data_IF_973431112343
#
_entry.id   IF_973431112343
#
_cell.length_a   1.000
_cell.length_b   1.000
_cell.length_c   1.000
_cell.angle_alpha   90.00
_cell.angle_beta   90.00
_cell.angle_gamma   90.00
#
_symmetry.space_group_name_H-M   'P 1'
#
loop_
_entity.id
_entity.type
_entity.pdbx_description
1 polymer ?
#
# COMPACT_ATOMS: atom_id res chain seq x y z
N UNK A 1 -24.47 -1.70 17.62
CA UNK A 1 -24.39 -0.97 16.83
C UNK A 1 -25.07 -1.11 15.49
N UNK A 2 -26.03 -1.36 16.03
CA UNK A 2 -27.23 -2.11 14.30
C UNK A 2 -28.16 -1.20 13.32
N UNK A 3 -27.96 0.22 14.26
CA UNK A 3 -29.24 1.10 13.37
C UNK A 3 -28.87 1.96 12.51
N UNK A 4 -27.52 2.23 12.34
CA UNK A 4 -27.00 3.81 11.33
C UNK A 4 -27.23 3.23 9.78
N UNK A 5 -27.30 2.10 10.28
CA UNK A 5 -27.18 1.44 8.22
C UNK A 5 -28.57 1.77 8.15
N UNK A 6 -29.89 1.49 9.01
CA UNK A 6 -31.15 1.91 8.50
C UNK A 6 -31.84 3.23 8.49
N UNK A 7 -31.70 3.97 8.86
CA UNK A 7 -32.21 4.80 8.75
C UNK A 7 -31.84 5.82 7.07
N UNK A 8 -31.01 5.71 6.45
CA UNK A 8 -30.50 6.23 5.62
C UNK A 8 -30.58 5.72 4.21
N UNK A 9 -31.62 6.18 3.07
CA UNK A 9 -31.76 5.61 2.10
C UNK A 9 -30.99 5.45 0.86
N UNK A 10 -29.95 6.38 1.30
CA UNK A 10 -28.86 6.03 0.13
C UNK A 10 -27.49 6.47 1.21
N UNK A 11 -26.71 5.87 0.70
CA UNK A 11 -24.78 6.01 1.03
C UNK A 11 -23.88 6.29 -0.31
N UNK A 12 -22.90 7.01 0.12
CA UNK A 12 -21.97 7.59 -0.42
C UNK A 12 -20.66 8.26 -0.28
N UNK A 13 -19.50 8.29 -0.49
CA UNK A 13 -18.33 8.83 -0.29
C UNK A 13 -18.30 10.22 -0.32
N UNK A 14 -18.13 11.28 0.71
CA UNK A 14 -17.77 12.10 0.67
C UNK A 14 -16.40 12.23 -0.36
N UNK A 15 -16.39 12.79 -1.29
CA UNK A 15 -15.24 12.72 -2.38
C UNK A 15 -14.00 13.91 -1.84
N UNK A 16 -13.09 13.02 -2.15
CA UNK A 16 -11.69 13.30 -1.77
C UNK A 16 -11.08 14.86 -2.23
N UNK A 17 -10.68 15.77 -1.22
CA UNK A 17 -10.27 16.95 -1.81
C UNK A 17 -11.43 17.93 -2.14
N UNK A 18 -12.79 17.72 -1.42
CA UNK A 18 -13.77 18.71 -1.87
C UNK A 18 -14.33 18.98 -0.35
N UNK A 19 -15.15 20.35 -0.21
CA UNK A 19 -15.78 20.96 0.59
C UNK A 19 -17.57 20.66 0.44
N UNK A 20 -18.40 21.23 1.19
CA UNK A 20 -19.65 21.26 1.12
C UNK A 20 -20.16 21.88 1.73
N UNK A 21 -21.02 23.11 0.98
CA UNK A 21 -21.03 24.85 1.21
C UNK A 21 -23.05 24.43 1.31
N UNK A 22 -23.43 24.67 2.76
CA UNK A 22 -24.84 24.64 3.23
C UNK A 22 -25.71 25.11 2.55
N UNK A 23 -25.19 26.35 1.98
CA UNK A 23 -25.99 27.61 1.68
C UNK A 23 -26.68 27.10 0.00
N UNK A 24 -25.20 26.41 -0.89
CA UNK A 24 -25.55 25.82 -2.00
C UNK A 24 -26.20 24.79 -2.16
N UNK A 25 -25.84 24.06 -1.02
CA UNK A 25 -26.22 22.36 -1.46
C UNK A 25 -24.91 21.95 -2.31
N UNK A 26 -23.98 22.66 -2.48
CA UNK A 26 -23.05 22.03 -3.53
C UNK A 26 -21.32 21.58 -3.14
N UNK A 27 -21.16 20.51 -3.57
CA UNK A 27 -19.70 20.06 -3.17
C UNK A 27 -18.91 20.88 -4.18
N UNK A 28 -17.90 21.25 -4.14
CA UNK A 28 -17.01 22.12 -4.80
C UNK A 28 -15.30 21.21 -3.98
N UNK A 29 -14.09 20.90 -5.15
CA UNK A 29 -13.18 21.22 -5.27
C UNK A 29 -12.49 22.47 -4.33
N UNK A 30 -11.80 21.92 -3.27
CA UNK A 30 -10.78 23.21 -2.13
C UNK A 30 -10.00 23.40 -2.62
N UNK A 31 -9.11 22.40 -3.46
CA UNK A 31 -7.72 22.20 -4.21
C UNK A 31 -7.76 21.23 -5.51
N UNK A 32 -7.15 21.53 -6.43
CA UNK A 32 -6.82 21.51 -7.83
C UNK A 32 -5.57 20.83 -7.34
N UNK A 33 -4.63 19.98 -7.85
CA UNK A 33 -3.58 19.67 -7.19
C UNK A 33 -2.81 19.52 -8.79
N UNK A 34 -1.14 19.67 -8.98
CA UNK A 34 -1.22 19.92 -10.23
C UNK A 34 -1.27 18.79 -11.18
N UNK A 35 -1.22 17.73 -10.21
CA UNK A 35 -1.32 16.47 -11.02
C UNK A 35 -3.23 15.70 -11.06
N UNK A 36 -3.96 16.61 -10.86
CA UNK A 36 -5.27 16.77 -10.96
C UNK A 36 -5.91 16.42 -12.28
N UNK A 37 -6.32 15.31 -13.48
CA UNK A 37 -6.70 15.50 -14.56
C UNK A 37 -7.95 16.14 -14.91
N UNK A 38 -8.00 16.68 -16.23
CA UNK A 38 -6.64 16.59 -17.10
C UNK A 38 -5.28 17.62 -16.52
N UNK A 39 -4.27 17.35 -16.62
CA UNK A 39 -2.96 17.17 -16.19
C UNK A 39 -2.18 17.41 -17.44
N UNK A 40 -1.21 18.55 -17.78
CA UNK A 40 -0.16 18.39 -18.60
C UNK A 40 0.67 17.63 -18.35
N UNK A 41 1.69 16.64 -18.89
CA UNK A 41 2.11 15.82 -18.74
C UNK A 41 3.76 16.50 -18.19
N UNK A 42 4.27 16.53 -16.95
CA UNK A 42 5.56 17.21 -16.72
C UNK A 42 6.56 16.85 -18.01
N UNK A 43 7.84 18.05 -18.29
CA UNK A 43 8.44 17.60 -19.05
C UNK A 43 9.94 18.23 -18.24
N UNK A 44 9.84 18.76 -17.51
CA UNK A 44 10.86 19.29 -16.48
C UNK A 44 11.68 17.85 -15.65
N UNK A 45 13.01 18.04 -16.12
CA UNK A 45 13.75 17.05 -15.67
C UNK A 45 14.27 17.79 -14.15
N UNK A 46 14.46 17.12 -12.73
CA UNK A 46 14.66 17.56 -11.48
C UNK A 46 16.16 16.78 -10.66
N UNK A 47 16.21 17.75 -9.94
CA UNK A 47 17.82 17.09 -9.33
C UNK A 47 17.11 15.83 -8.53
N UNK A 48 17.29 14.86 -8.01
CA UNK A 48 17.35 14.16 -7.28
C UNK A 48 17.06 14.24 -5.67
N UNK A 49 18.08 15.23 -5.61
CA UNK A 49 17.92 15.91 -4.03
C UNK A 49 16.68 16.64 -3.83
N UNK A 50 16.12 16.97 -4.99
CA UNK A 50 14.83 17.73 -4.55
C UNK A 50 13.57 16.53 -3.88
N UNK A 51 13.39 15.72 -4.69
CA UNK A 51 12.65 14.62 -3.98
C UNK A 51 13.10 14.12 -3.06
N UNK A 52 15.12 13.73 -2.23
CA UNK A 52 14.85 13.57 -0.88
C UNK A 52 14.48 14.66 -0.13
N UNK A 53 14.88 16.03 -0.23
CA UNK A 53 14.57 16.74 0.73
C UNK A 53 13.30 17.09 0.85
N UNK A 54 12.18 16.79 -0.24
CA UNK A 54 10.99 16.86 -0.29
C UNK A 54 10.57 15.54 1.26
N UNK A 55 10.76 14.73 0.31
CA UNK A 55 10.79 13.37 1.40
C UNK A 55 11.18 13.76 2.72
N UNK A 56 12.26 13.83 3.28
CA UNK A 56 12.52 14.10 4.05
C UNK A 56 11.93 15.03 5.03
N UNK A 57 11.55 15.83 4.66
CA UNK A 57 10.64 17.05 5.29
C UNK A 57 9.46 16.62 5.47
N UNK A 58 8.82 15.72 4.77
CA UNK A 58 7.76 14.77 4.79
C UNK A 58 7.65 14.11 5.94
N UNK A 59 8.28 13.43 6.33
CA UNK A 59 8.61 12.01 7.38
C UNK A 59 8.57 13.19 8.33
N UNK A 60 9.46 14.45 8.65
CA UNK A 60 9.74 14.87 9.62
C UNK A 60 8.76 15.52 10.30
N UNK A 61 7.87 15.97 9.15
CA UNK A 61 6.70 16.70 9.94
C UNK A 61 5.60 16.13 10.32
N UNK A 62 5.90 15.27 10.05
CA UNK A 62 4.64 13.75 9.98
C UNK A 62 5.10 12.82 11.50
N UNK A 63 6.10 13.49 12.31
CA UNK A 63 6.95 12.68 13.49
C UNK A 63 5.91 13.84 14.68
N UNK A 64 5.21 14.99 14.39
CA UNK A 64 4.72 15.79 15.47
C UNK A 64 3.51 14.69 16.14
N UNK A 65 4.03 14.41 17.61
CA UNK A 65 3.33 13.90 18.26
C UNK A 65 4.00 14.51 19.76
N UNK A 66 2.63 14.17 20.53
CA UNK A 66 2.35 14.40 22.27
C UNK A 66 2.30 12.76 22.71
N UNK A 67 2.40 11.73 21.83
CA UNK A 67 2.16 10.65 22.02
C UNK A 67 2.92 9.68 21.60
N UNK A 68 3.15 8.35 22.37
CA UNK A 68 4.16 7.05 21.79
C UNK A 68 3.75 7.09 20.44
N UNK A 69 4.87 6.90 19.28
CA UNK A 69 4.42 6.53 17.93
C UNK A 69 5.44 5.32 17.55
N UNK A 70 5.20 4.30 16.41
CA UNK A 70 6.13 3.93 15.77
C UNK A 70 6.02 3.85 14.43
N UNK A 71 6.81 3.06 13.66
CA UNK A 71 6.89 2.89 12.22
C UNK A 71 6.22 1.34 11.91
N UNK A 72 5.72 1.50 10.78
CA UNK A 72 5.43 0.19 10.27
C UNK A 72 6.33 -0.62 8.89
N UNK A 73 7.28 -1.79 9.43
CA UNK A 73 8.38 -1.50 8.69
C UNK A 73 8.42 -3.34 8.12
N UNK A 74 7.82 -3.81 6.78
CA UNK A 74 7.95 -4.75 6.00
C UNK A 74 9.22 -5.04 5.25
N UNK A 75 10.41 -4.55 5.12
CA UNK A 75 11.68 -4.78 4.70
C UNK A 75 11.76 -4.28 3.42
N UNK A 76 10.43 -4.02 2.68
CA UNK A 76 10.33 -3.03 1.59
C UNK A 76 11.07 -1.74 1.51
N UNK A 77 11.48 -1.62 0.34
CA UNK A 77 12.11 -0.27 0.28
C UNK A 77 11.18 1.65 0.83
N UNK A 78 9.85 0.69 0.75
CA UNK A 78 8.87 2.28 1.18
C UNK A 78 9.03 2.41 2.44
N UNK A 79 8.86 1.60 3.59
CA UNK A 79 8.39 1.55 4.30
C UNK A 79 10.06 1.26 5.56
N UNK A 80 11.22 0.76 4.50
CA UNK A 80 12.34 1.37 5.21
C UNK A 80 12.80 2.47 5.36
N UNK A 81 12.88 3.07 3.98
CA UNK A 81 12.66 5.21 3.93
C UNK A 81 12.18 5.52 4.79
N UNK A 82 10.80 5.41 5.46
CA UNK A 82 10.52 5.90 6.25
C UNK A 82 10.68 5.77 7.53
N UNK A 83 11.63 4.60 7.83
CA UNK A 83 11.69 3.86 9.58
C UNK A 83 12.88 4.57 9.15
N UNK A 84 13.74 4.84 8.28
CA UNK A 84 15.55 4.95 8.11
C UNK A 84 15.51 6.68 8.43
N UNK A 85 14.56 7.45 7.61
CA UNK A 85 14.92 9.23 8.32
C UNK A 85 13.65 9.07 9.43
N UNK A 86 12.97 8.61 10.08
CA UNK A 86 12.61 8.13 11.63
C UNK A 86 13.38 8.17 12.48
N UNK A 87 14.18 7.26 12.14
CA UNK A 87 15.37 6.48 13.15
C UNK A 87 16.68 8.22 13.10
N UNK A 88 16.92 8.18 12.12
CA UNK A 88 17.86 9.85 11.94
C UNK A 88 17.46 10.63 12.98
N UNK A 89 16.17 11.09 12.60
CA UNK A 89 15.51 12.02 12.99
C UNK A 89 15.05 11.91 15.18
N UNK A 90 15.06 10.79 15.41
CA UNK A 90 14.51 10.70 16.78
C UNK A 90 15.70 10.62 18.03
N UNK A 91 16.65 10.27 17.30
CA UNK A 91 18.09 10.56 17.63
C UNK A 91 18.50 12.14 18.09
N UNK A 92 18.02 12.93 17.47
CA UNK A 92 18.57 14.35 16.80
C UNK A 92 17.61 14.97 18.32
N UNK A 93 16.49 14.60 18.52
CA UNK A 93 15.18 15.21 19.28
C UNK A 93 16.27 14.77 20.86
N UNK A 94 16.95 13.42 21.07
CA UNK A 94 17.05 12.92 22.75
C UNK A 94 18.18 14.06 22.67
N UNK A 95 18.48 14.54 22.24
CA UNK A 95 19.94 15.74 22.43
C UNK A 95 19.39 16.75 23.22
N UNK A 96 17.97 17.18 22.70
CA UNK A 96 17.55 18.19 23.98
C UNK A 96 16.66 17.54 25.02
N UNK A 97 16.59 16.98 25.57
CA UNK A 97 15.81 16.35 26.98
C UNK A 97 15.68 14.92 26.88
N UNK A 98 15.30 14.48 27.81
CA UNK A 98 15.12 12.85 27.84
C UNK A 98 13.48 12.88 27.01
N UNK A 99 13.35 12.58 25.67
CA UNK A 99 11.70 12.19 25.17
C UNK A 99 11.44 10.41 25.88
N UNK A 100 10.24 10.53 26.50
CA UNK A 100 9.31 9.95 26.98
C UNK A 100 9.80 8.14 26.08
N UNK A 101 9.93 8.17 25.09
CA UNK A 101 10.55 7.09 23.99
C UNK A 101 11.72 7.01 23.50
N UNK A 102 12.97 7.15 23.53
CA UNK A 102 14.35 7.67 23.30
C UNK A 102 14.51 7.12 22.36
N UNK A 103 14.04 5.48 22.00
CA UNK A 103 14.59 5.00 20.65
C UNK A 103 13.64 4.49 19.76
N UNK A 104 13.25 4.26 18.81
CA UNK A 104 12.60 4.34 17.40
C UNK A 104 11.77 2.77 17.70
N UNK A 105 10.46 2.48 17.83
CA UNK A 105 10.19 1.28 18.20
C UNK A 105 9.47 1.22 16.43
N UNK A 106 9.47 -0.29 15.72
CA UNK A 106 9.50 -0.38 14.33
C UNK A 106 8.00 -1.77 14.61
N UNK A 107 7.44 -2.33 13.63
CA UNK A 107 6.63 -3.00 13.63
C UNK A 107 6.39 -3.90 12.79
N UNK A 108 6.36 -4.99 12.58
CA UNK A 108 6.27 -6.25 11.37
C UNK A 108 5.15 -7.41 11.72
N UNK A 109 4.58 -7.59 10.38
CA UNK A 109 3.22 -9.07 10.89
C UNK A 109 3.84 -9.74 9.79
N UNK A 110 3.59 -10.78 10.02
CA UNK A 110 3.47 -11.99 8.44
C UNK A 110 3.14 -13.49 9.09
N UNK A 111 3.57 -14.38 8.46
CA UNK A 111 2.98 -16.08 9.01
C UNK A 111 4.81 -16.43 9.03
N UNK A 112 4.92 -17.53 9.98
CA UNK A 112 6.17 -17.71 10.64
C UNK A 112 7.04 -17.73 9.11
N UNK A 113 8.06 -17.17 9.22
CA UNK A 113 9.12 -17.16 8.03
C UNK A 113 8.74 -16.52 7.03
N UNK A 114 8.02 -16.01 6.72
CA UNK A 114 7.94 -15.23 5.59
C UNK A 114 8.72 -14.07 5.17
N UNK A 115 9.22 -13.77 4.14
CA UNK A 115 9.95 -13.10 3.54
C UNK A 115 9.86 -11.32 4.17
N UNK A 116 9.26 -10.52 4.57
CA UNK A 116 8.78 -9.54 4.68
C UNK A 116 9.30 -9.81 6.56
N UNK A 117 9.09 -10.68 7.22
CA UNK A 117 9.64 -10.93 8.85
C UNK A 117 11.10 -10.65 8.60
N UNK A 118 11.55 -11.20 7.44
CA UNK A 118 13.17 -11.34 7.70
C UNK A 118 14.01 -10.11 6.95
N UNK A 119 13.05 -10.13 6.00
CA UNK A 119 13.73 -8.76 5.77
C UNK A 119 13.62 -7.11 6.67
N UNK A 120 12.40 -6.98 7.40
CA UNK A 120 12.07 -6.14 8.11
C UNK A 120 13.04 -6.10 9.44
N UNK A 121 13.70 -7.73 9.75
CA UNK A 121 14.54 -7.74 10.86
C UNK A 121 15.96 -7.26 10.84
N UNK A 122 16.33 -7.49 9.36
CA UNK A 122 17.79 -6.87 8.76
C UNK A 122 17.53 -5.49 8.71
N UNK A 123 16.29 -4.73 8.32
CA UNK A 123 16.24 -3.40 8.04
C UNK A 123 16.46 -2.57 9.71
N UNK A 124 15.78 -3.52 10.62
CA UNK A 124 15.62 -3.24 11.98
C UNK A 124 16.71 -3.31 12.70
N UNK A 125 17.83 -4.15 12.63
CA UNK A 125 19.18 -4.24 12.93
C UNK A 125 20.22 -3.09 12.56
N UNK A 126 19.96 -3.13 11.23
CA UNK A 126 20.57 -1.70 10.37
C UNK A 126 20.20 -0.21 10.94
N UNK A 127 19.02 0.18 11.24
CA UNK A 127 18.84 1.00 11.86
C UNK A 127 18.82 1.53 13.37
N UNK A 128 18.76 -0.11 13.88
CA UNK A 128 18.80 0.15 15.57
C UNK A 128 17.59 0.29 16.03
N UNK A 129 16.75 -0.12 15.76
CA UNK A 129 15.11 -0.06 16.19
C UNK A 129 14.58 -1.07 17.14
N UNK A 130 13.67 -0.58 18.60
CA UNK A 130 13.24 -1.61 19.31
C UNK A 130 12.33 -2.31 18.04
N UNK A 131 12.60 -4.24 17.60
CA UNK A 131 11.60 -4.61 16.38
C UNK A 131 10.41 -5.20 17.04
N UNK A 132 9.30 -4.83 16.91
CA UNK A 132 8.10 -6.01 17.23
C UNK A 132 7.49 -6.91 15.94
N UNK A 133 8.06 -8.09 15.77
CA UNK A 133 7.32 -9.09 14.78
C UNK A 133 6.58 -9.40 15.63
N UNK A 134 5.36 -9.74 14.55
CA UNK A 134 4.20 -10.17 15.39
C UNK A 134 3.98 -11.22 14.52
N UNK A 135 3.99 -12.14 14.68
CA UNK A 135 3.49 -13.65 13.98
C UNK A 135 2.01 -13.74 14.44
N UNK A 136 0.85 -14.30 13.00
CA UNK A 136 -0.17 -14.55 13.17
C UNK A 136 -0.16 -16.22 12.28
N UNK A 137 -1.56 -16.97 12.43
CA UNK A 137 -1.54 -18.19 12.10
C UNK A 137 -2.96 -17.97 11.13
N UNK A 138 -3.06 -18.84 10.09
CA UNK A 138 -3.85 -18.74 9.56
C UNK A 138 -5.16 -18.83 10.13
N UNK A 139 -5.59 -19.33 10.52
CA UNK A 139 -6.71 -19.58 11.40
C UNK A 139 -6.99 -18.17 12.34
N UNK A 140 -6.05 -17.88 13.09
CA UNK A 140 -6.67 -16.17 13.35
C UNK A 140 -6.72 -15.06 12.45
N UNK A 141 -6.44 -15.76 11.07
CA UNK A 141 -6.39 -14.35 10.11
C UNK A 141 -8.09 -14.98 9.36
N UNK A 142 -8.24 -16.35 9.15
CA UNK A 142 -9.90 -16.67 8.55
C UNK A 142 -10.71 -16.02 9.58
N UNK A 143 -10.67 -16.45 11.10
CA UNK A 143 -11.39 -15.53 11.87
C UNK A 143 -12.11 -14.35 11.87
N UNK A 144 -10.82 -13.77 11.95
CA UNK A 144 -10.61 -12.33 11.87
C UNK A 144 -11.54 -11.51 10.79
N UNK A 145 -12.06 -12.57 9.84
CA UNK A 145 -12.37 -11.65 8.51
C UNK A 145 -13.99 -11.16 8.85
N UNK A 146 -15.01 -11.52 9.49
CA UNK A 146 -15.75 -10.58 9.16
C UNK A 146 -15.78 -9.51 10.00
N UNK A 147 -14.50 -9.74 11.16
CA UNK A 147 -14.31 -7.92 11.77
C UNK A 147 -13.86 -7.19 10.94
N UNK A 148 -12.85 -7.99 9.64
CA UNK A 148 -12.10 -7.20 8.97
C UNK A 148 -13.09 -6.35 7.67
N UNK A 149 -14.08 -7.37 7.56
CA UNK A 149 -14.91 -6.59 6.39
C UNK A 149 -15.85 -5.88 7.32
N UNK A 150 -16.32 -5.98 8.24
CA UNK A 150 -16.87 -4.86 8.96
C UNK A 150 -16.23 -3.48 9.19
N UNK A 151 -14.66 -3.51 9.89
CA UNK A 151 -13.90 -2.48 9.83
C UNK A 151 -13.30 -1.68 8.42
N UNK A 152 -13.82 -2.17 7.34
CA UNK A 152 -13.12 -1.79 6.50
C UNK A 152 -14.48 -1.48 5.36
N UNK A 153 -15.24 -1.84 5.57
CA UNK A 153 -16.78 -1.23 5.01
C UNK A 153 -16.58 -1.53 3.33
N UNK A 154 -15.52 -2.57 3.16
CA UNK A 154 -15.54 -3.30 1.22
C UNK A 154 -15.86 -5.26 1.16
N UNK A 155 -15.51 -5.30 0.08
CA UNK A 155 -15.56 -6.44 -0.47
C UNK A 155 -14.67 -7.03 -1.51
N UNK A 156 -13.70 -5.92 -1.48
CA UNK A 156 -12.44 -5.88 -2.72
C UNK A 156 -11.60 -6.68 -2.44
N UNK A 157 -11.58 -7.99 -3.09
CA UNK A 157 -10.52 -9.20 -2.42
C UNK A 157 -8.86 -9.05 -2.16
N UNK A 158 -8.70 -8.12 -3.12
CA UNK A 158 -7.15 -7.46 -2.57
C UNK A 158 -6.95 -6.44 -1.47
N UNK A 159 -8.22 -5.38 -1.24
CA UNK A 159 -8.67 -5.01 -0.01
C UNK A 159 -8.11 -5.63 1.16
N UNK A 160 -9.18 -6.59 1.39
CA UNK A 160 -9.45 -7.28 2.20
C UNK A 160 -7.93 -8.66 2.61
N UNK A 161 -7.83 -9.38 1.86
CA UNK A 161 -6.79 -10.02 1.64
C UNK A 161 -5.48 -8.91 2.83
N UNK A 162 -5.00 -7.78 2.31
CA UNK A 162 -3.89 -7.32 2.57
C UNK A 162 -4.14 -6.41 3.95
N UNK A 163 -5.62 -5.83 4.05
CA UNK A 163 -5.61 -5.67 5.56
C UNK A 163 -6.08 -6.52 6.52
N UNK A 164 -5.90 -7.57 6.49
CA UNK A 164 -5.80 -9.02 7.56
C UNK A 164 -5.03 -9.12 8.51
N UNK A 165 -3.70 -9.07 7.69
CA UNK A 165 -2.36 -9.25 8.90
C UNK A 165 -2.33 -7.62 9.25
N UNK A 166 -2.54 -6.53 8.90
CA UNK A 166 -2.47 -4.82 8.92
C UNK A 166 -3.33 -4.89 9.98
N UNK A 167 -5.02 -5.23 10.60
CA UNK A 167 -5.72 -5.02 11.30
C UNK A 167 -5.14 -6.06 12.90
N UNK A 168 -4.80 -7.18 12.40
CA UNK A 168 -4.01 -7.76 13.45
C UNK A 168 -2.86 -7.25 13.94
N UNK A 169 -2.26 -6.81 13.20
CA UNK A 169 -1.02 -5.91 13.64
C UNK A 169 -1.22 -4.61 14.60
N UNK A 170 -2.36 -4.43 14.12
CA UNK A 170 -2.69 -2.73 15.38
C UNK A 170 -3.28 -2.96 16.36
N UNK A 171 -4.00 -4.24 16.50
CA UNK A 171 -4.35 -4.62 17.74
C UNK A 171 -2.90 -5.07 18.57
N UNK A 172 -2.00 -5.38 17.99
CA UNK A 172 -0.82 -5.86 18.78
C UNK A 172 0.13 -4.48 19.29
N UNK A 173 -0.16 -3.28 18.45
CA UNK A 173 0.17 -1.88 18.22
C UNK A 173 -0.21 -1.36 19.66
N UNK A 174 -1.75 -1.49 19.59
CA UNK A 174 -2.04 -0.60 20.73
C UNK A 174 -1.80 -0.83 21.98
N UNK A 175 -1.85 -2.65 21.84
CA UNK A 175 -1.69 -3.11 23.16
C UNK A 175 -0.05 -3.11 23.61
N UNK A 176 0.92 -2.32 23.26
CA UNK A 176 2.01 -1.69 23.36
C UNK A 176 2.06 -0.82 23.51
N UNK A 177 1.06 -0.01 23.52
CA UNK A 177 0.65 1.49 23.91
C UNK A 177 0.92 2.05 23.21
N UNK A 178 1.65 2.19 21.92
CA UNK A 178 1.43 2.91 20.91
C UNK A 178 0.32 3.47 19.89
N UNK A 179 -0.01 4.74 19.69
CA UNK A 179 -0.72 5.31 19.09
C UNK A 179 -0.93 5.85 17.65
N UNK A 180 -0.26 5.89 16.90
CA UNK A 180 0.38 6.14 16.02
C UNK A 180 1.90 5.69 15.83
N UNK A 181 1.48 5.36 13.87
CA UNK A 181 2.26 4.91 12.83
C UNK A 181 2.61 5.24 11.92
N UNK A 182 4.09 5.70 11.30
CA UNK A 182 3.98 6.07 9.96
C UNK A 182 4.31 4.62 9.20
N UNK A 183 3.57 4.94 7.93
CA UNK A 183 3.56 3.59 6.87
C UNK A 183 4.23 3.98 6.01
N UNK A 184 4.58 3.07 4.75
CA UNK A 184 5.05 3.40 3.62
C UNK A 184 3.75 3.80 2.38
N UNK A 185 2.87 3.69 2.32
CA UNK A 185 1.79 3.82 1.45
C UNK A 185 1.88 5.20 0.54
N UNK A 186 1.40 5.04 -0.64
CA UNK A 186 1.34 5.81 -1.76
C UNK A 186 2.56 5.94 -2.04
N UNK A 187 3.70 5.14 -2.12
CA UNK A 187 5.16 4.96 -3.15
C UNK A 187 5.01 4.43 -4.38
N UNK A 188 4.35 3.48 -4.22
CA UNK A 188 4.24 2.64 -5.21
C UNK A 188 3.03 3.30 -6.63
N UNK A 189 1.90 4.08 -5.85
CA UNK A 189 1.17 5.05 -6.59
C UNK A 189 1.67 6.37 -7.57
N UNK A 190 3.03 6.68 -6.70
CA UNK A 190 3.37 8.23 -7.35
C UNK A 190 5.08 7.26 -8.40
N UNK A 191 5.26 6.69 -7.62
CA UNK A 191 6.53 6.08 -8.46
C UNK A 191 6.38 5.23 -9.59
N UNK A 192 5.37 4.61 -9.69
CA UNK A 192 5.23 3.21 -10.21
C UNK A 192 5.59 1.96 -9.68
N UNK A 193 5.39 1.74 -9.25
CA UNK A 193 6.03 0.65 -8.17
C UNK A 193 5.56 -0.46 -8.16
N UNK A 194 4.55 -0.83 -8.87
CA UNK A 194 3.66 -2.20 -9.20
C UNK A 194 4.41 -2.54 -10.46
N UNK A 195 4.44 -4.01 -10.13
CA UNK A 195 5.38 -4.65 -11.43
C UNK A 195 4.56 -4.42 -12.84
N UNK A 196 3.51 -4.06 -12.82
CA UNK A 196 3.03 -4.32 -14.24
C UNK A 196 3.33 -2.35 -14.75
N UNK A 197 3.60 -1.95 -14.23
CA UNK A 197 4.95 -0.21 -14.54
C UNK A 197 5.58 -0.65 -15.79
N UNK A 198 6.12 -2.06 -15.49
CA UNK A 198 7.19 -2.04 -16.34
C UNK A 198 6.67 -2.69 -17.60
N UNK A 199 5.30 -2.75 -17.78
CA UNK A 199 4.56 -2.66 -19.62
C UNK A 199 4.07 -1.18 -19.95
N UNK A 200 4.24 0.00 -19.11
CA UNK A 200 3.98 0.93 -19.44
C UNK A 200 4.38 1.06 -21.16
N UNK A 201 3.47 1.83 -22.10
CA UNK A 201 4.22 1.81 -23.35
C UNK A 201 5.07 2.73 -23.61
N UNK A 202 4.56 4.26 -22.54
CA UNK A 202 5.57 5.36 -22.86
C UNK A 202 5.04 6.01 -21.47
N UNK A 203 5.64 7.74 -21.00
CA UNK A 203 5.46 8.07 -19.91
C UNK A 203 4.62 8.92 -19.99
N UNK A 204 3.83 9.19 -21.29
CA UNK A 204 2.81 9.89 -20.40
C UNK A 204 1.05 8.83 -20.31
N UNK A 205 1.42 7.87 -20.50
CA UNK A 205 0.58 6.39 -19.87
C UNK A 205 1.17 5.95 -18.87
N UNK A 206 2.63 6.17 -18.22
CA UNK A 206 2.61 6.42 -16.98
C UNK A 206 2.23 6.89 -15.72
N UNK A 207 2.69 8.55 -16.57
CA UNK A 207 1.70 9.47 -15.73
C UNK A 207 -0.11 9.54 -15.68
N UNK A 208 -0.10 9.40 -16.26
CA UNK A 208 -2.03 9.22 -16.59
C UNK A 208 -2.50 8.25 -15.48
N UNK A 209 -1.45 6.91 -15.34
CA UNK A 209 -1.98 5.66 -14.38
C UNK A 209 -1.43 6.00 -13.24
N UNK A 210 -0.17 6.99 -13.21
CA UNK A 210 -0.06 7.44 -11.57
C UNK A 210 -1.19 8.54 -11.15
N UNK A 211 -2.06 9.30 -12.39
CA UNK A 211 -2.55 10.56 -11.48
C UNK A 211 -3.65 9.69 -11.16
N UNK A 212 -4.39 8.57 -11.77
CA UNK A 212 -5.55 7.73 -11.62
C UNK A 212 -5.34 6.65 -10.53
N UNK A 213 -4.11 6.32 -10.25
CA UNK A 213 -4.23 5.19 -8.75
C UNK A 213 -4.25 6.32 -7.91
N UNK A 214 -3.40 7.08 -7.85
CA UNK A 214 -3.59 8.43 -6.69
C UNK A 214 -4.70 8.87 -6.59
N UNK A 215 -5.53 9.18 -7.33
CA UNK A 215 -7.17 9.84 -7.71
C UNK A 215 -8.10 8.94 -7.12
N UNK A 216 -7.82 7.51 -6.84
CA UNK A 216 -8.81 6.24 -6.47
C UNK A 216 -7.86 5.55 -5.03
N UNK A 217 -7.00 6.07 -4.68
CA UNK A 217 -6.26 5.39 -3.42
C UNK A 217 -7.28 5.63 -2.00
N UNK A 218 -8.27 6.56 -2.11
CA UNK A 218 -9.34 6.74 -1.22
C UNK A 218 -10.61 5.64 -1.11
N UNK A 219 -10.06 4.84 -2.16
CA UNK A 219 -11.09 3.35 -2.35
C UNK A 219 -10.14 2.28 -1.90
N UNK A 220 -8.80 2.30 -1.92
CA UNK A 220 -7.94 1.43 -1.49
C UNK A 220 -7.26 1.51 -0.62
N UNK A 221 -5.84 1.66 -0.76
CA UNK A 221 -4.66 1.81 -0.17
C UNK A 221 -4.90 2.76 0.94
N UNK A 222 -5.76 4.00 0.94
CA UNK A 222 -5.85 5.14 2.47
C UNK A 222 -6.94 4.26 2.83
N UNK A 223 -8.16 3.48 2.77
CA UNK A 223 -8.99 2.82 3.24
C UNK A 223 -8.51 2.00 4.26
N UNK A 224 -7.24 0.98 3.60
CA UNK A 224 -7.23 -0.36 4.13
C UNK A 224 -6.04 0.65 4.99
N UNK A 225 -5.09 1.39 5.31
CA UNK A 225 -4.41 2.08 5.75
C UNK A 225 -5.01 2.80 7.07
N UNK A 226 -5.73 3.37 7.03
CA UNK A 226 -6.68 3.91 7.96
C UNK A 226 -7.34 3.07 9.11
N UNK A 227 -8.74 2.37 8.15
CA UNK A 227 -9.64 1.67 8.72
C UNK A 227 -9.04 0.77 9.46
N UNK A 228 -7.72 -0.08 8.89
CA UNK A 228 -7.90 -1.40 9.85
C UNK A 228 -6.93 -1.14 10.97
N UNK A 229 -6.25 0.26 10.90
CA UNK A 229 -5.58 0.95 11.93
C UNK A 229 -6.07 1.05 13.13
N UNK A 230 -7.30 1.99 12.09
CA UNK A 230 -8.25 2.75 13.54
C UNK A 230 -9.18 2.07 14.27
N UNK A 231 -9.64 0.46 13.73
CA UNK A 231 -10.35 -0.67 14.22
C UNK A 231 -9.37 -0.94 16.01
N UNK A 232 -8.21 -0.62 16.21
CA UNK A 232 -7.79 -0.60 17.18
C UNK A 232 -7.54 1.01 17.65
N UNK A 233 -7.77 1.48 16.95
CA UNK A 233 -7.74 3.09 17.50
C UNK A 233 -6.29 3.57 17.41
N UNK A 234 -6.06 3.41 16.20
CA UNK A 234 -4.02 3.63 16.10
C UNK A 234 -4.04 4.47 14.66
N UNK A 235 -3.64 5.52 14.90
CA UNK A 235 -3.43 6.54 13.68
C UNK A 235 -2.12 6.46 12.90
N UNK A 236 -2.37 5.94 11.54
CA UNK A 236 -1.98 5.48 10.44
C UNK A 236 -1.66 6.95 9.98
N UNK A 237 -0.36 7.25 9.51
CA UNK A 237 0.23 8.52 8.94
C UNK A 237 1.37 7.90 7.69
N UNK A 238 1.13 8.69 6.70
CA UNK A 238 1.58 8.37 5.50
C UNK A 238 2.76 9.43 4.45
N UNK A 239 3.57 9.83 4.90
CA UNK A 239 4.31 11.03 4.07
C UNK A 239 4.25 10.64 2.64
N UNK A 240 4.34 9.41 2.36
CA UNK A 240 4.10 9.95 1.08
C UNK A 240 3.21 10.51 -0.24
N UNK A 241 1.95 10.76 0.93
CA UNK A 241 1.08 11.91 0.44
C UNK A 241 0.78 12.89 1.30
N UNK A 242 2.32 13.28 1.89
CA UNK A 242 2.15 14.63 1.73
C UNK A 242 1.94 15.48 0.88
N UNK A 243 0.87 16.68 0.64
CA UNK A 243 1.03 17.46 0.05
C UNK A 243 2.32 18.12 -0.57
N UNK A 244 2.77 18.57 -0.19
CA UNK A 244 4.05 19.13 -0.94
C UNK A 244 4.99 18.14 -1.12
N UNK A 245 5.17 17.14 -0.63
CA UNK A 245 6.08 15.51 -1.02
C UNK A 245 5.24 15.55 -2.45
N UNK A 246 3.84 15.30 -2.28
CA UNK A 246 3.35 14.67 -3.87
C UNK A 246 3.25 15.86 -4.63
N UNK A 247 3.43 17.41 -4.62
CA UNK A 247 3.79 18.46 -5.93
C UNK A 247 5.08 18.19 -6.24
N UNK A 248 5.94 18.17 -5.48
CA UNK A 248 7.21 17.72 -5.81
C UNK A 248 7.91 16.58 -6.01
N UNK A 249 6.88 15.80 -6.29
CA UNK A 249 7.46 13.94 -6.64
C UNK A 249 6.17 13.74 -7.88
N UNK A 250 5.18 14.42 -8.12
CA UNK A 250 4.47 14.65 -9.60
C UNK A 250 4.91 15.92 -10.49
N UNK A 251 5.56 16.48 -10.14
CA UNK A 251 6.29 17.04 -10.86
C UNK A 251 7.59 16.81 -12.04
N UNK A 252 8.48 15.85 -11.69
CA UNK A 252 9.27 15.14 -12.26
C UNK A 252 8.78 14.98 -13.68
N UNK A 253 9.56 14.91 -14.73
CA UNK A 253 9.25 14.48 -16.07
C UNK A 253 9.18 12.71 -15.44
N UNK A 254 8.08 12.52 -16.00
CA UNK A 254 7.83 10.95 -15.80
C UNK A 254 8.91 9.52 -16.37
N UNK A 255 9.61 10.14 -17.78
CA UNK A 255 10.84 9.66 -18.11
C UNK A 255 11.45 9.55 -16.84
N UNK A 256 11.55 9.95 -16.17
CA UNK A 256 12.74 9.89 -14.80
C UNK A 256 12.22 8.78 -14.04
N UNK A 257 10.79 8.39 -13.78
CA UNK A 257 10.47 7.45 -13.31
C UNK A 257 10.20 6.22 -13.61
N UNK A 258 10.41 6.10 -15.20
CA UNK A 258 10.05 5.00 -16.07
C UNK A 258 10.98 3.73 -15.94
N UNK A 259 10.26 2.44 -15.74
CA UNK A 259 11.27 1.40 -15.61
C UNK A 259 11.87 0.94 -16.51
N UNK A 260 12.48 1.78 -17.88
CA UNK A 260 13.07 1.56 -18.73
C UNK A 260 13.99 3.15 -19.02
N UNK A 261 15.24 3.10 -19.59
CA UNK A 261 15.96 4.17 -19.47
C UNK A 261 15.54 4.83 -21.24
N UNK A 262 16.12 5.83 -21.48
CA UNK A 262 16.29 6.27 -22.85
C UNK A 262 17.08 5.75 -23.87
N UNK A 263 17.47 4.15 -23.59
CA UNK A 263 18.17 3.77 -24.22
C UNK A 263 17.01 2.08 -24.33
N UNK A 264 16.22 2.30 -24.03
CA UNK A 264 15.44 1.18 -23.99
C UNK A 264 15.72 0.00 -22.65
N UNK A 265 16.75 0.19 -21.61
CA UNK A 265 17.69 -0.62 -20.97
C UNK A 265 16.87 -0.99 -19.74
N UNK A 266 16.62 -2.20 -18.76
CA UNK A 266 15.33 -1.79 -17.91
C UNK A 266 16.20 -1.74 -16.90
N UNK A 267 15.19 -0.90 -15.88
CA UNK A 267 15.05 -0.01 -14.89
C UNK A 267 14.34 -0.70 -13.38
N UNK A 268 14.40 -0.99 -12.51
CA UNK A 268 14.10 -1.36 -11.39
C UNK A 268 13.20 -0.48 -11.22
N UNK A 269 11.66 -1.04 -10.63
CA UNK A 269 10.54 0.21 -10.48
C UNK A 269 11.16 0.85 -9.36
N UNK A 270 10.49 1.99 -8.88
CA UNK A 270 10.69 3.14 -8.38
C UNK A 270 12.08 3.54 -8.18
N UNK A 271 12.96 3.75 -9.50
CA UNK A 271 14.16 3.60 -9.60
C UNK A 271 14.92 5.48 -9.60
N UNK A 272 13.59 6.13 -9.57
CA UNK A 272 13.94 7.79 -8.97
C UNK A 272 13.99 7.49 -7.59
N UNK A 273 13.46 7.09 -6.77
CA UNK A 273 13.43 6.76 -5.00
C UNK A 273 14.74 5.97 -4.75
N UNK A 274 14.88 5.13 -5.29
CA UNK A 274 16.10 4.44 -5.09
C UNK A 274 17.14 5.35 -5.65
N UNK A 275 17.16 6.12 -6.50
CA UNK A 275 18.43 6.37 -6.90
C UNK A 275 18.99 7.95 -5.89
N UNK A 276 17.40 8.75 -5.79
CA UNK A 276 17.20 9.91 -4.60
C UNK A 276 18.08 9.35 -3.29
N UNK A 277 18.06 8.32 -2.84
CA UNK A 277 18.38 7.69 -1.46
C UNK A 277 19.90 7.10 -2.04
N UNK A 278 20.42 6.35 -2.97
CA UNK A 278 21.57 6.04 -2.92
C UNK A 278 22.83 6.84 -3.27
N UNK A 279 23.17 7.20 -1.45
CA UNK A 279 24.43 7.90 -1.14
C UNK A 279 25.23 6.93 -0.56
N UNK A 280 26.49 7.52 -0.31
CA UNK A 280 28.13 6.96 0.43
C UNK A 280 27.59 6.28 1.74
N UNK A 281 28.16 5.41 2.34
CA UNK A 281 27.70 4.59 3.23
C UNK A 281 27.88 5.44 4.43
N UNK A 282 28.80 6.32 4.94
CA UNK A 282 28.82 7.43 5.82
C UNK A 282 27.15 7.71 6.12
N UNK A 283 26.42 8.58 4.67
CA UNK A 283 25.07 8.59 4.64
C UNK A 283 23.83 7.95 4.25
N UNK A 284 24.57 6.21 4.47
CA UNK A 284 23.31 5.50 3.64
C UNK A 284 22.01 5.96 4.54
N UNK A 285 20.68 5.83 3.94
CA UNK A 285 19.84 5.27 4.45
C UNK A 285 19.26 3.73 4.74
N UNK A 286 19.88 3.08 3.89
CA UNK A 286 19.36 1.92 3.89
C UNK A 286 20.78 0.87 3.12
N UNK A 287 20.89 -0.64 3.96
CA UNK A 287 21.33 -1.22 3.23
C UNK A 287 21.22 -1.50 1.78
N UNK A 288 22.69 -1.56 0.79
CA UNK A 288 22.68 -1.59 -0.43
C UNK A 288 20.97 -2.78 -1.60
N UNK A 289 21.45 -3.65 -0.46
CA UNK A 289 20.46 -5.06 -0.61
C UNK A 289 18.93 -4.29 -0.21
N UNK A 290 18.50 -3.73 0.18
CA UNK A 290 16.92 -3.42 0.85
C UNK A 290 17.15 -2.26 -0.35
N UNK A 291 17.74 -1.33 -0.21
CA UNK A 291 17.58 0.09 -1.62
C UNK A 291 17.45 -0.71 -2.67
N UNK A 292 17.83 -2.06 -2.91
CA UNK A 292 17.60 -1.91 -4.73
C UNK A 292 17.05 -3.73 -4.58
N UNK A 293 16.05 -3.88 -3.45
CA UNK A 293 15.25 -4.95 -3.55
C UNK A 293 14.26 -4.76 -4.10
N UNK A 294 13.68 -5.88 -5.30
CA UNK A 294 12.24 -5.41 -6.24
C UNK A 294 11.15 -5.90 -5.23
N UNK A 295 10.51 -5.29 -5.85
CA UNK A 295 8.80 -5.38 -4.92
C UNK A 295 8.43 -6.51 -4.75
N UNK A 296 8.40 -6.78 -3.52
CA UNK A 296 6.98 -7.73 -3.41
C UNK A 296 5.98 -7.33 -2.70
N UNK A 297 4.66 -8.34 -3.18
CA UNK A 297 3.38 -7.24 -2.79
C UNK A 297 3.01 -7.50 -1.48
N UNK A 298 2.40 -6.87 -1.00
CA UNK A 298 2.24 -6.71 0.90
C UNK A 298 1.61 -8.25 1.30
N UNK A 299 0.56 -8.75 0.31
CA UNK A 299 -0.31 -9.85 0.48
C UNK A 299 0.54 -11.49 0.03
N UNK A 300 1.65 -11.06 -0.56
CA UNK A 300 2.61 -12.61 -0.43
C UNK A 300 3.85 -12.32 0.18
N UNK A 301 4.09 -11.17 0.97
CA UNK A 301 5.36 -10.79 1.64
C UNK A 301 5.15 -11.32 2.77
N UNK A 302 3.78 -11.11 3.04
CA UNK A 302 3.08 -11.67 4.71
C UNK A 302 3.03 -13.27 4.70
N UNK A 303 3.43 -14.27 3.48
CA UNK A 303 3.83 -15.36 3.21
C UNK A 303 2.49 -15.71 1.88
N UNK A 304 2.96 -16.41 2.08
CA UNK A 304 2.37 -17.26 0.62
C UNK A 304 1.00 -17.97 0.96
N UNK A 305 1.48 -19.07 1.95
CA UNK A 305 0.08 -20.11 2.56
C UNK A 305 -1.31 -19.12 2.87
N UNK A 306 -1.09 -17.69 3.50
CA UNK A 306 -2.36 -16.59 3.75
C UNK A 306 -3.30 -16.43 2.36
N UNK A 307 -2.48 -16.45 0.94
CA UNK A 307 -3.52 -16.61 -0.04
C UNK A 307 -4.06 -17.97 -0.40
N UNK A 308 -3.02 -18.73 -0.32
CA UNK A 308 -3.60 -20.07 -0.84
C UNK A 308 -4.70 -20.74 0.11
N UNK A 309 -4.56 -20.51 1.80
CA UNK A 309 -5.57 -20.89 2.86
C UNK A 309 -6.71 -20.14 2.77
N UNK A 310 -7.15 -18.93 2.26
CA UNK A 310 -8.26 -18.35 2.09
C UNK A 310 -9.03 -18.28 0.66
N UNK A 311 -8.33 -18.86 -0.08
CA UNK A 311 -8.77 -19.28 -1.20
C UNK A 311 -9.19 -20.89 -0.80
N UNK A 312 -8.82 -21.73 -0.19
CA UNK A 312 -8.94 -23.22 -0.07
C UNK A 312 -10.20 -23.30 1.04
N UNK A 313 -10.65 -21.74 1.99
CA UNK A 313 -11.47 -21.72 2.59
C UNK A 313 -12.86 -21.71 2.33
N UNK A 314 -12.82 -20.23 1.36
CA UNK A 314 -13.77 -19.62 0.61
C UNK A 314 -14.28 -21.19 -0.62
N UNK A 315 -13.43 -22.15 -1.11
CA UNK A 315 -13.68 -22.83 -1.94
C UNK A 315 -14.45 -24.37 -0.99
N UNK A 316 -14.18 -24.38 0.45
CA UNK A 316 -15.30 -25.18 1.29
C UNK A 316 -16.97 -24.33 1.61
N UNK A 317 -16.41 -22.95 1.69
CA UNK A 317 -17.53 -22.01 2.31
C UNK A 317 -18.48 -21.90 1.40
N UNK A 318 -18.45 -21.57 0.00
CA UNK A 318 -19.22 -21.17 -1.24
C UNK A 318 -19.15 -22.28 -1.91
N UNK A 319 -20.52 -23.10 -2.28
CA UNK A 319 -20.94 -23.73 -3.33
C UNK A 319 -21.03 -23.83 -4.98
N UNK A 320 -21.11 -24.59 -5.71
CA UNK A 320 -21.19 -24.02 -7.19
C UNK A 320 -22.43 -23.47 -7.60
N UNK A 321 -23.86 -24.02 -6.66
CA UNK A 321 -24.72 -23.52 -7.20
C UNK A 321 -24.87 -22.11 -6.46
N UNK A 322 -24.55 -21.95 -5.30
CA UNK A 322 -24.48 -20.07 -4.85
C UNK A 322 -23.65 -19.20 -6.09
N UNK A 323 -22.60 -19.98 -6.50
CA UNK A 323 -21.83 -19.33 -7.69
C UNK A 323 -22.93 -18.96 -9.01
N UNK A 324 -23.29 -20.47 -9.19
CA UNK A 324 -24.35 -20.05 -10.64
C UNK A 324 -25.66 -18.87 -10.52
N UNK A 325 -26.23 -19.01 -9.17
CA UNK A 325 -26.80 -18.06 -8.31
C UNK A 325 -26.26 -16.38 -8.04
N UNK A 326 -25.17 -16.67 -7.92
CA UNK A 326 -24.20 -14.84 -7.84
C UNK A 326 -25.27 -13.94 -8.60
N UNK A 327 -25.19 -13.49 -10.09
CA UNK A 327 -26.07 -12.41 -10.38
C UNK A 327 -27.47 -12.33 -9.84
N UNK A 328 -28.42 -13.07 -9.39
CA UNK A 328 -29.28 -12.91 -8.95
C UNK A 328 -29.42 -12.58 -7.17
N UNK A 329 -28.43 -12.83 -6.85
CA UNK A 329 -28.23 -12.75 -5.24
C UNK A 329 -27.83 -11.20 -4.74
N UNK A 330 -26.44 -11.38 -5.64
CA UNK A 330 -25.85 -10.12 -5.87
C UNK A 330 -25.90 -9.28 -7.06
N UNK A 331 -26.80 -8.57 -7.91
CA UNK A 331 -26.52 -8.09 -8.96
C UNK A 331 -25.70 -6.64 -9.34
N UNK A 332 -25.52 -6.02 -7.95
CA UNK A 332 -24.52 -5.33 -8.10
C UNK A 332 -22.92 -5.78 -7.70
N UNK A 333 -22.37 -5.43 -8.51
CA UNK A 333 -20.76 -6.25 -8.71
C UNK A 333 -20.81 -7.54 -8.39
N UNK A 334 -20.95 -8.17 -9.06
CA UNK A 334 -21.40 -9.32 -8.73
C UNK A 334 -20.11 -10.38 -8.21
N UNK A 335 -20.08 -11.11 -7.55
CA UNK A 335 -19.47 -12.16 -7.37
C UNK A 335 -18.41 -12.68 -8.65
N UNK A 336 -17.18 -12.89 -8.94
CA UNK A 336 -17.02 -13.51 -9.86
C UNK A 336 -15.96 -15.04 -9.69
N UNK A 337 -15.71 -14.88 -8.07
CA UNK A 337 -14.74 -16.52 -7.70
C UNK A 337 -15.59 -16.47 -6.17
N UNK A 338 -15.14 -17.39 -5.80
CA UNK A 338 -15.71 -17.59 -4.47
C UNK A 338 -15.57 -17.22 -3.39
N UNK A 339 -14.45 -16.81 -3.74
CA UNK A 339 -13.55 -15.74 -2.33
C UNK A 339 -14.33 -14.52 -2.51
N UNK A 340 -14.25 -14.00 -3.83
CA UNK A 340 -14.79 -12.62 -3.78
C UNK A 340 -16.47 -12.89 -3.48
N UNK A 341 -17.13 -14.12 -3.53
CA UNK A 341 -18.53 -14.07 -2.70
C UNK A 341 -18.80 -14.39 -1.54
N UNK A 342 -17.59 -15.21 -0.92
CA UNK A 342 -17.18 -15.62 0.65
C UNK A 342 -17.11 -13.52 1.57
N UNK A 343 -16.51 -12.71 0.54
CA UNK A 343 -16.13 -11.68 1.41
C UNK A 343 -17.51 -10.65 0.72
N UNK A 344 -18.42 -10.88 0.02
CA UNK A 344 -19.67 -10.27 -0.88
C UNK A 344 -20.77 -10.59 0.56
N UNK A 345 -20.82 -11.96 1.33
CA UNK A 345 -21.78 -12.67 1.95
C UNK A 345 -21.39 -11.91 2.98
N UNK A 346 -20.21 -11.85 3.87
CA UNK A 346 -19.89 -11.50 5.33
C UNK A 346 -20.01 -9.91 5.20
N UNK A 347 -19.58 -8.87 3.79
CA UNK A 347 -20.10 -7.69 3.84
C UNK A 347 -21.63 -7.09 3.87
N UNK A 348 -22.55 -8.43 3.08
CA UNK A 348 -24.23 -8.23 3.13
C UNK A 348 -24.57 -8.27 4.80
N UNK A 349 -24.02 -9.27 5.47
CA UNK A 349 -24.25 -9.70 6.89
C UNK A 349 -24.20 -8.58 7.59
N UNK A 350 -23.37 -7.54 7.32
CA UNK A 350 -22.97 -6.09 7.99
C UNK A 350 -24.04 -5.11 7.34
N UNK A 351 -23.83 -4.83 6.33
CA UNK A 351 -24.02 -3.54 5.68
C UNK A 351 -25.43 -4.03 4.60
N UNK A 352 -26.31 -5.30 4.54
CA UNK A 352 -27.21 -5.95 3.83
C UNK A 352 -27.07 -5.95 2.14
N UNK A 353 -27.39 -7.19 1.74
CA UNK A 353 -27.16 -7.75 0.36
C UNK A 353 -27.48 -6.92 -0.65
N UNK A 354 -28.08 -5.79 -0.71
CA UNK A 354 -28.78 -5.18 -1.92
C UNK A 354 -28.76 -3.46 -1.62
N UNK A 355 -27.66 -3.21 -0.49
CA UNK A 355 -28.26 -2.15 -0.13
C UNK A 355 -27.40 -1.07 -1.17
N UNK A 356 -27.10 0.45 -0.96
CA UNK A 356 -26.57 1.14 -1.71
C UNK A 356 -25.27 1.30 -1.23
N UNK A 357 -24.69 0.58 0.39
CA UNK A 357 -23.74 0.54 0.63
C UNK A 357 -22.86 -0.21 -0.34
N UNK A 358 -23.10 -1.51 -1.01
CA UNK A 358 -22.36 -2.00 -1.92
C UNK A 358 -21.87 -1.13 -3.11
N UNK A 359 -22.72 0.35 -3.29
CA UNK A 359 -22.51 0.73 -4.24
C UNK A 359 -21.01 1.82 -4.14
N UNK A 360 -20.69 1.72 -3.07
CA UNK A 360 -19.73 2.86 -2.36
C UNK A 360 -18.18 2.54 -2.59
N UNK A 361 -18.05 0.73 -2.57
CA UNK A 361 -17.36 -0.34 -2.92
C UNK A 361 -16.51 0.09 -4.30
N UNK A 362 -15.08 -0.06 -3.85
CA UNK A 362 -14.09 0.86 -5.13
C UNK A 362 -14.12 -1.03 -5.75
N UNK A 363 -14.43 -0.89 -7.19
CA UNK A 363 -15.03 -2.05 -8.04
C UNK A 363 -14.06 -2.01 -9.63
N UNK A 364 -13.39 -2.70 -9.43
CA UNK A 364 -12.42 -2.82 -10.82
C UNK A 364 -12.06 -4.01 -11.78
N UNK A 365 -11.82 -4.45 -12.74
CA UNK A 365 -10.83 -5.72 -13.03
C UNK A 365 -9.77 -5.47 -12.71
N UNK A 366 -8.85 -6.56 -12.17
CA UNK A 366 -7.74 -6.56 -11.86
C UNK A 366 -7.01 -7.30 -11.98
N UNK A 367 -5.91 -7.98 -11.44
CA UNK A 367 -4.85 -9.15 -11.47
C UNK A 367 -3.69 -8.42 -10.65
N UNK A 368 -2.90 -9.61 -9.69
CA UNK A 368 -2.25 -8.96 -8.69
C UNK A 368 -2.00 -7.38 -8.54
N UNK A 369 -2.53 -7.23 -7.85
CA UNK A 369 -3.05 -5.17 -7.73
C UNK A 369 -3.05 -4.16 -8.74
N UNK A 370 -2.96 -4.99 -9.64
CA UNK A 370 -3.13 -4.12 -11.51
C UNK A 370 -4.70 -3.39 -11.05
N UNK A 371 -4.56 -2.49 -12.54
CA UNK A 371 -5.74 -1.82 -13.05
C UNK A 371 -6.18 -2.36 -14.57
N UNK A 372 -7.65 -2.08 -14.66
CA UNK A 372 -7.82 -1.94 -15.87
C UNK A 372 -6.67 -1.81 -16.97
N UNK A 373 -6.30 -0.53 -16.76
CA UNK A 373 -5.04 -0.48 -17.83
C UNK A 373 -4.25 -1.17 -17.71
N UNK A 374 -3.41 -2.04 -16.46
CA UNK A 374 -2.32 -2.47 -16.96
C UNK A 374 -3.28 -3.76 -17.89
N UNK A 375 -4.19 -4.25 -18.40
CA UNK A 375 -4.81 -4.89 -18.50
C UNK A 375 -5.04 -4.27 -20.51
N UNK A 376 -4.93 -3.52 -20.37
CA UNK A 376 -4.51 -3.10 -22.23
C UNK A 376 -3.30 -2.84 -21.97
N UNK A 377 -2.46 -3.13 -21.63
CA UNK A 377 -0.98 -2.59 -21.76
C UNK A 377 -0.05 -4.25 -21.55
N UNK A 378 -0.42 -5.00 -21.70
CA UNK A 378 -0.07 -6.02 -21.58
C UNK A 378 -1.36 -7.06 -22.12
N UNK A 379 -1.38 -7.81 -23.64
CA UNK A 379 -2.56 -8.73 -23.74
C UNK A 379 -2.16 -10.34 -22.86
N UNK A 380 -1.00 -10.51 -22.43
CA UNK A 380 -0.81 -11.37 -21.64
C UNK A 380 -1.72 -11.48 -20.20
N UNK A 381 -2.09 -10.36 -19.57
CA UNK A 381 -2.48 -9.97 -18.62
C UNK A 381 -4.33 -10.38 -19.12
N UNK A 382 -4.52 -10.52 -20.49
CA UNK A 382 -5.92 -10.27 -20.80
C UNK A 382 -6.79 -11.72 -20.26
N UNK A 383 -7.79 -11.69 -19.74
CA UNK A 383 -8.97 -13.06 -19.13
C UNK A 383 -7.94 -13.91 -17.80
N UNK A 384 -7.27 -13.55 -17.18
CA UNK A 384 -6.85 -13.94 -16.00
C UNK A 384 -7.59 -14.14 -15.08
N UNK A 385 -7.97 -14.20 -13.83
CA UNK A 385 -8.87 -13.97 -12.67
C UNK A 385 -7.36 -14.33 -11.07
N UNK A 386 -6.88 -14.17 -11.41
CA UNK A 386 -5.93 -14.73 -10.17
C UNK A 386 -5.15 -13.11 -9.31
N UNK A 387 -5.69 -12.72 -8.82
CA UNK A 387 -5.33 -12.05 -8.03
C UNK A 387 -4.21 -11.63 -7.08
N UNK A 388 -2.88 -12.77 -7.14
CA UNK A 388 -1.66 -12.88 -6.83
C UNK A 388 -0.47 -12.54 -7.53
N UNK A 389 0.52 -11.85 -6.91
CA UNK A 389 1.61 -11.06 -7.05
C UNK A 389 2.75 -12.55 -8.24
N UNK A 390 2.22 -13.35 -7.71
CA UNK A 390 2.30 -15.03 -8.92
C UNK A 390 2.27 -14.74 -10.48
N UNK A 391 1.33 -14.31 -10.52
CA UNK A 391 0.67 -13.44 -12.12
C UNK A 391 1.77 -12.56 -13.02
N UNK A 392 2.70 -12.03 -12.29
CA UNK A 392 3.58 -11.03 -12.71
C UNK A 392 5.14 -11.87 -12.75
N UNK A 393 5.54 -12.44 -12.11
CA UNK A 393 6.69 -13.59 -12.00
C UNK A 393 7.36 -13.53 -13.01
N UNK A 394 7.13 -13.54 -14.12
CA UNK A 394 7.35 -13.61 -15.86
C UNK A 394 7.74 -12.15 -16.06
N UNK A 395 7.59 -10.89 -15.51
CA UNK A 395 7.73 -9.59 -15.87
C UNK A 395 9.25 -9.24 -16.26
N UNK A 396 10.26 -10.25 -15.61
CA UNK A 396 11.81 -9.79 -15.88
C UNK A 396 12.05 -10.77 -16.34
N UNK A 397 13.50 -10.38 -17.23
CA UNK A 397 14.14 -11.35 -17.76
C UNK A 397 15.44 -12.04 -16.28
N UNK A 398 15.61 -12.99 -16.44
CA UNK A 398 16.28 -13.89 -14.95
C UNK A 398 17.85 -12.90 -15.14
N UNK A 399 18.10 -11.62 -15.97
CA UNK A 399 19.75 -11.05 -16.12
C UNK A 399 19.33 -9.97 -15.38
N UNK A 400 18.07 -9.40 -14.87
CA UNK A 400 18.08 -8.30 -14.16
C UNK A 400 18.54 -8.63 -12.48
N UNK A 401 19.21 -9.64 -12.36
CA UNK A 401 19.73 -10.26 -10.87
C UNK A 401 21.08 -9.49 -11.36
N UNK A 402 21.08 -7.70 -10.85
CA UNK A 402 22.47 -7.20 -10.91
C UNK A 402 23.28 -8.49 -9.64
N UNK A 403 23.87 -9.05 -10.70
CA UNK A 403 24.64 -10.18 -10.26
C UNK A 403 25.73 -9.94 -9.32
N UNK A 404 25.75 -10.76 -8.07
CA UNK A 404 26.63 -11.21 -6.88
C UNK A 404 27.67 -10.94 -7.75
N UNK A 405 28.47 -9.88 -7.60
CA UNK A 405 30.24 -9.94 -7.32
C UNK A 405 30.40 -10.50 -6.01
N UNK A 406 31.25 -11.82 -6.51
CA UNK A 406 31.94 -12.20 -5.28
C UNK A 406 32.84 -11.63 -4.30
N UNK A 407 32.42 -11.21 -3.38
CA UNK A 407 33.66 -10.37 -2.27
C UNK A 407 34.33 -11.59 -2.12
N UNK A 408 35.43 -10.66 -2.73
CA UNK A 408 36.81 -11.97 -2.76
C UNK A 408 37.03 -11.74 -1.54
N UNK A 409 37.53 -13.06 -1.28
CA UNK A 409 37.87 -13.00 0.37
C UNK A 409 39.44 -12.56 -0.28
N UNK A 410 40.19 -11.54 0.71
CA UNK A 410 41.20 -11.47 1.20
C UNK A 410 41.58 -11.08 2.59
N UNK A 411 42.29 -12.02 3.05
CA UNK A 411 43.01 -11.64 3.99
C UNK A 411 43.98 -10.24 4.10
#
# INVERSE_FOLDING_TARGET
>A
MSDSCQTCERYEEFPPGHVFDSASGQRRLFYTPIWHSPTPVPTEEMALSVLREAFENAVISHMMSDVPYGVLLSGGLDSSLVASIMSKNSRRKCEHGPASWPQLHSFSTGLKGSPDLKAAKEVASFLGTVHHEYVFTVEEALDALPDVIYHLETFDVTTVRASTPMYLMARRIRASGVKMVLSGEGADEIFGGYLYFHKAPNAEEFHAENCRKISQLHLYDCLRANKAMMAWGVEARVPFLDRKFMEAAMGFNPVQKMCKDSAGQPRTEKWILRKAFDLPSERAYLPQEVLWRQKEQFSDGVGYSWIDSIKAHAEKMVTDQQMATAPHRFPVKTPRTKEAYLFRQLFAKHYGENSAAAGCVGWQDSIACSSEVALKWDKAFQGRADASGRANAQVLPSHIQIGWLPVCART
#
